data_IF_960459956497
#
_entry.id   IF_960459956497
#
_cell.length_a   1.000
_cell.length_b   1.000
_cell.length_c   1.000
_cell.angle_alpha   90.00
_cell.angle_beta   90.00
_cell.angle_gamma   90.00
#
_symmetry.space_group_name_H-M   'P 1'
#
loop_
_entity.id
_entity.type
_entity.pdbx_description
1 polymer ?
#
# COMPACT_ATOMS: atom_id res chain seq x y z
N UNK A 1 2.95 1.48 -22.26
CA UNK A 1 2.49 0.39 -21.79
C UNK A 1 2.47 0.46 -20.42
N UNK A 2 1.75 0.61 -19.31
CA UNK A 2 1.80 0.40 -17.85
C UNK A 2 2.28 -1.14 -17.52
N UNK A 3 1.62 -2.15 -17.89
CA UNK A 3 2.18 -3.43 -17.68
C UNK A 3 3.58 -4.28 -18.07
N UNK A 4 3.78 -3.70 -18.96
CA UNK A 4 5.24 -4.11 -19.29
C UNK A 4 6.50 -3.84 -18.52
N UNK A 5 5.79 -1.95 -18.09
CA UNK A 5 7.11 -2.14 -17.01
C UNK A 5 6.70 -2.45 -15.85
N UNK A 6 5.61 -2.61 -15.47
CA UNK A 6 5.05 -3.36 -14.20
C UNK A 6 5.93 -4.62 -14.00
N UNK A 7 5.74 -5.50 -15.14
CA UNK A 7 6.32 -6.77 -15.12
C UNK A 7 8.19 -6.74 -15.55
N UNK A 8 8.40 -5.68 -15.61
CA UNK A 8 10.51 -5.54 -15.99
C UNK A 8 10.87 -5.27 -14.90
N UNK A 9 10.19 -4.04 -14.02
CA UNK A 9 10.21 -3.33 -12.95
C UNK A 9 10.41 -4.68 -11.66
N UNK A 10 9.10 -5.62 -11.67
CA UNK A 10 9.03 -6.62 -10.85
C UNK A 10 10.23 -7.88 -11.42
N UNK A 11 10.59 -7.88 -12.49
CA UNK A 11 11.68 -9.36 -12.52
C UNK A 11 13.01 -8.62 -12.36
N UNK A 12 13.11 -6.89 -12.13
CA UNK A 12 14.49 -6.53 -11.86
C UNK A 12 14.75 -6.33 -9.88
N UNK A 13 13.59 -6.29 -9.47
CA UNK A 13 14.21 -6.50 -8.21
C UNK A 13 14.06 -7.90 -7.51
N UNK A 14 13.09 -9.15 -8.46
CA UNK A 14 13.41 -10.45 -8.40
C UNK A 14 14.94 -11.06 -8.64
N UNK A 15 15.87 -10.09 -9.54
CA UNK A 15 16.73 -10.70 -9.63
C UNK A 15 17.86 -10.20 -8.81
N UNK A 16 17.86 -8.92 -8.61
CA UNK A 16 18.54 -8.06 -7.09
C UNK A 16 18.23 -8.92 -6.18
N UNK A 17 16.61 -9.27 -5.51
CA UNK A 17 16.81 -9.83 -4.78
C UNK A 17 17.84 -11.65 -4.33
N UNK A 18 17.53 -12.12 -5.60
CA UNK A 18 18.12 -13.54 -5.56
C UNK A 18 19.81 -13.49 -5.91
N UNK A 19 20.42 -12.65 -6.11
CA UNK A 19 21.82 -11.99 -6.32
C UNK A 19 22.30 -11.37 -4.99
N UNK A 20 21.42 -11.31 -3.81
CA UNK A 20 21.60 -10.68 -2.63
C UNK A 20 21.46 -11.57 -1.75
N UNK A 21 20.94 -12.79 -1.80
CA UNK A 21 20.88 -13.97 -1.09
C UNK A 21 22.36 -14.20 -0.43
N UNK A 22 22.51 -14.64 0.88
CA UNK A 22 23.73 -15.15 1.41
C UNK A 22 24.92 -13.76 1.85
N UNK A 23 24.37 -12.40 1.69
CA UNK A 23 25.08 -11.61 1.93
C UNK A 23 24.84 -11.00 3.29
N UNK A 24 25.53 -10.56 4.01
CA UNK A 24 25.33 -10.27 5.19
C UNK A 24 25.65 -8.57 5.61
N UNK A 25 25.05 -7.30 6.32
CA UNK A 25 25.95 -6.51 6.34
C UNK A 25 25.13 -5.27 5.36
N UNK A 26 25.76 -4.31 4.55
CA UNK A 26 25.54 -3.48 3.75
C UNK A 26 24.54 -4.23 3.03
N UNK A 27 25.00 -4.93 1.97
CA UNK A 27 24.00 -5.70 1.62
C UNK A 27 22.92 -6.59 1.47
N UNK A 28 22.70 -6.65 3.35
CA UNK A 28 21.56 -7.07 3.65
C UNK A 28 20.33 -5.71 3.73
N UNK A 29 20.91 -4.48 3.89
CA UNK A 29 20.35 -2.94 3.61
C UNK A 29 19.27 -3.30 2.08
N UNK A 30 20.24 -3.04 1.17
CA UNK A 30 20.31 -3.00 -0.47
C UNK A 30 19.12 -4.51 -0.50
N UNK A 31 19.23 -5.48 -0.09
CA UNK A 31 17.91 -6.46 -0.30
C UNK A 31 16.44 -5.97 0.61
N UNK A 32 16.96 -5.20 2.20
CA UNK A 32 15.56 -5.03 2.26
C UNK A 32 14.84 -3.45 1.21
N UNK A 33 15.69 -2.60 0.91
CA UNK A 33 15.17 -1.96 0.24
C UNK A 33 14.68 -2.93 -1.75
N UNK A 34 15.58 -3.74 -1.94
CA UNK A 34 14.59 -4.14 -3.19
C UNK A 34 13.07 -4.86 -2.58
N UNK A 35 13.29 -5.58 -1.55
CA UNK A 35 11.74 -6.37 -1.19
C UNK A 35 11.25 -5.12 -0.94
N UNK A 36 11.16 -4.06 -0.10
CA UNK A 36 10.02 -2.75 -0.27
C UNK A 36 10.04 -2.61 -1.43
N UNK A 37 10.69 -2.33 -2.05
CA UNK A 37 10.40 -1.48 -3.80
C UNK A 37 9.37 -2.52 -4.21
N UNK A 38 9.65 -3.69 -4.14
CA UNK A 38 8.67 -5.18 -5.04
C UNK A 38 7.27 -4.94 -4.19
N UNK A 39 7.42 -5.17 -3.00
CA UNK A 39 6.05 -4.91 -2.37
C UNK A 39 5.22 -3.35 -3.05
N UNK A 40 5.75 -2.65 -2.98
CA UNK A 40 5.00 -1.06 -3.05
C UNK A 40 4.61 -1.54 -4.66
N UNK A 41 5.42 -1.76 -5.60
CA UNK A 41 5.20 -1.82 -7.02
C UNK A 41 4.02 -3.28 -7.28
N UNK A 42 3.77 -4.35 -6.40
CA UNK A 42 2.78 -4.90 -6.27
C UNK A 42 1.89 -4.78 -5.78
N UNK A 43 1.60 -3.65 -5.20
CA UNK A 43 0.76 -2.80 -4.52
C UNK A 43 0.06 -1.93 -5.69
N UNK A 44 1.00 -0.94 -6.12
CA UNK A 44 0.47 -0.57 -7.20
C UNK A 44 0.36 -1.33 -8.80
N UNK A 45 0.44 -2.66 -8.99
CA UNK A 45 0.04 -2.96 -10.21
C UNK A 45 -1.69 -2.91 -9.70
N UNK A 46 -2.17 -3.99 -8.45
CA UNK A 46 -3.26 -4.60 -8.28
C UNK A 46 -4.12 -2.98 -8.15
N UNK A 47 -3.81 -1.81 -7.63
CA UNK A 47 -4.49 -0.56 -7.57
C UNK A 47 -4.85 -0.27 -9.12
N UNK A 48 -4.06 -0.23 -10.08
CA UNK A 48 -4.01 -0.11 -11.36
C UNK A 48 -5.32 -1.11 -12.46
N UNK A 49 -5.01 -2.34 -12.21
CA UNK A 49 -6.06 -3.41 -12.18
C UNK A 49 -7.17 -3.20 -11.93
N UNK A 50 -7.36 -2.49 -10.30
CA UNK A 50 -8.39 -2.38 -9.69
C UNK A 50 -9.20 -0.79 -10.74
N UNK A 51 -8.44 -0.04 -10.86
CA UNK A 51 -8.94 1.41 -11.61
C UNK A 51 -9.49 1.08 -12.98
N UNK A 52 -8.57 -0.09 -13.68
CA UNK A 52 -8.69 -0.37 -14.94
C UNK A 52 -10.19 -0.79 -15.30
N UNK A 53 -10.74 -1.94 -13.78
CA UNK A 53 -11.97 -2.71 -13.82
C UNK A 53 -12.98 -1.83 -13.30
N UNK A 54 -12.69 -0.95 -12.73
CA UNK A 54 -13.73 0.27 -11.98
C UNK A 54 -14.40 0.87 -13.22
N UNK A 55 -13.13 1.28 -14.17
CA UNK A 55 -13.77 2.22 -14.94
C UNK A 55 -14.42 1.44 -16.15
N UNK A 56 -14.86 0.21 -16.62
CA UNK A 56 -15.29 -0.70 -17.64
C UNK A 56 -16.76 -0.57 -17.18
N UNK A 57 -17.32 0.39 -18.15
CA UNK A 57 -18.74 0.55 -18.58
C UNK A 57 -18.69 -0.73 -18.96
N UNK A 58 -19.91 -1.46 -18.66
CA UNK A 58 -20.54 -2.88 -19.78
C UNK A 58 -21.68 -1.94 -20.62
N UNK A 59 -21.64 -1.88 -21.84
CA UNK A 59 -22.70 -1.59 -22.25
C UNK A 59 -23.50 -2.97 -22.77
N UNK A 60 -24.50 -2.96 -22.47
CA UNK A 60 -25.31 -3.70 -22.83
C UNK A 60 -26.53 -3.67 -23.84
N UNK A 61 -26.49 -3.86 -24.87
CA UNK A 61 -27.51 -3.77 -25.65
C UNK A 61 -28.65 -4.71 -25.39
N UNK A 62 -30.31 -4.60 -25.23
CA UNK A 62 -31.20 -5.61 -25.22
C UNK A 62 -31.48 -5.77 -26.58
N UNK A 63 -32.46 -7.25 -26.80
CA UNK A 63 -33.08 -7.31 -28.05
C UNK A 63 -33.81 -6.26 -28.59
N UNK A 64 -34.37 -4.95 -28.24
CA UNK A 64 -35.06 -4.02 -29.28
C UNK A 64 -33.88 -3.17 -29.64
N UNK A 65 -32.39 -3.31 -28.96
CA UNK A 65 -31.46 -2.08 -30.27
C UNK A 65 -31.66 -0.92 -28.71
N UNK A 66 -31.96 -0.79 -28.02
CA UNK A 66 -31.53 0.17 -26.84
C UNK A 66 -30.74 0.01 -25.77
N UNK A 67 -29.56 0.78 -25.85
CA UNK A 67 -28.21 0.88 -24.51
C UNK A 67 -29.05 1.05 -24.28
N UNK A 68 -28.92 0.51 -22.57
CA UNK A 68 -28.99 0.40 -21.12
C UNK A 68 -27.76 0.44 -20.44
N UNK A 69 -27.37 1.41 -19.92
CA UNK A 69 -26.48 1.46 -18.98
C UNK A 69 -26.47 0.18 -17.86
N UNK A 70 -25.92 -0.99 -17.97
CA UNK A 70 -26.20 -1.49 -16.25
C UNK A 70 -25.49 -1.05 -15.89
N UNK A 71 -25.51 0.07 -14.86
CA UNK A 71 -24.35 0.09 -13.80
C UNK A 71 -24.33 -1.72 -12.67
N UNK A 72 -23.20 -2.20 -13.22
CA UNK A 72 -23.33 -3.58 -12.46
C UNK A 72 -23.22 -3.40 -10.92
N UNK A 73 -23.88 -3.74 -10.45
CA UNK A 73 -23.16 -3.96 -8.88
C UNK A 73 -22.12 -3.74 -8.78
N UNK A 74 -21.53 -2.83 -8.24
CA UNK A 74 -20.00 -2.95 -7.47
C UNK A 74 -19.90 -4.52 -6.79
N UNK A 75 -19.27 -5.02 -7.33
CA UNK A 75 -18.33 -6.13 -6.51
C UNK A 75 -17.68 -5.95 -6.19
N UNK A 76 -17.33 -5.56 -4.79
CA UNK A 76 -16.46 -5.36 -3.90
C UNK A 76 -15.50 -6.01 -4.09
N UNK A 77 -14.68 -6.24 -4.96
CA UNK A 77 -13.46 -7.19 -5.40
C UNK A 77 -12.37 -6.89 -4.14
N UNK A 78 -12.56 -8.28 -3.20
CA UNK A 78 -11.30 -7.97 -1.96
C UNK A 78 -10.00 -8.89 -2.83
N UNK A 79 -9.36 -7.75 -3.60
CA UNK A 79 -7.69 -7.63 -3.86
C UNK A 79 -6.82 -8.37 -2.71
N UNK A 80 -5.98 -9.32 -3.17
CA UNK A 80 -5.03 -9.78 -2.24
C UNK A 80 -3.55 -9.12 -2.86
N UNK A 81 -3.35 -8.57 -1.28
CA UNK A 81 -2.04 -8.14 -1.21
C UNK A 81 -0.81 -8.74 -0.41
N UNK A 82 -1.41 -10.23 0.02
CA UNK A 82 -0.56 -11.52 0.76
C UNK A 82 1.08 -10.83 0.17
N UNK A 83 1.55 -11.25 -1.10
CA UNK A 83 2.61 -11.49 -1.66
C UNK A 83 3.37 -10.16 -1.82
N UNK A 84 3.19 -8.71 -1.17
CA UNK A 84 2.85 -7.47 -1.20
C UNK A 84 3.63 -7.42 0.54
N UNK A 85 2.77 -7.56 0.88
CA UNK A 85 2.98 -8.04 2.58
C UNK A 85 4.19 -8.95 3.19
N UNK A 86 4.24 -10.05 2.38
CA UNK A 86 5.29 -11.32 2.61
C UNK A 86 6.59 -10.28 2.25
N UNK A 87 6.90 -9.54 1.07
CA UNK A 87 8.18 -8.95 0.84
C UNK A 87 8.38 -7.55 1.83
N UNK A 88 7.08 -7.11 2.54
CA UNK A 88 7.55 -5.96 3.52
C UNK A 88 7.88 -6.58 4.80
N UNK A 89 7.47 -8.05 5.14
CA UNK A 89 7.85 -8.92 6.53
C UNK A 89 9.26 -9.59 5.93
N UNK A 90 10.01 -10.01 5.12
CA UNK A 90 11.21 -9.98 4.55
C UNK A 90 11.73 -8.97 5.29
N UNK A 91 11.36 -7.86 4.51
CA UNK A 91 12.69 -6.63 4.31
C UNK A 91 12.55 -5.94 6.10
N UNK A 92 11.99 -6.55 6.77
CA UNK A 92 11.16 -6.39 8.44
C UNK A 92 12.40 -6.90 9.21
N UNK A 93 12.30 -8.42 8.67
CA UNK A 93 13.06 -9.40 9.34
C UNK A 93 14.58 -9.19 9.05
N UNK A 94 14.96 -8.77 8.13
CA UNK A 94 16.37 -7.73 7.65
C UNK A 94 16.63 -6.67 8.11
N UNK A 95 15.92 -5.77 8.13
CA UNK A 95 16.30 -4.02 8.80
C UNK A 95 15.15 -3.93 9.66
N UNK A 96 14.81 -4.38 11.17
CA UNK A 96 13.57 -4.43 12.06
C UNK A 96 13.72 -2.99 11.86
N UNK A 97 14.49 -2.03 12.06
CA UNK A 97 14.21 -0.24 12.54
C UNK A 97 14.05 0.48 11.32
N UNK A 98 13.49 -0.15 10.27
CA UNK A 98 12.89 0.61 9.27
C UNK A 98 11.76 1.08 9.13
N UNK A 99 11.17 2.56 9.37
CA UNK A 99 10.50 3.25 9.61
C UNK A 99 9.47 3.14 8.37
N UNK A 100 9.91 3.04 7.15
CA UNK A 100 9.21 3.24 5.32
C UNK A 100 8.86 1.36 5.10
N UNK A 101 9.15 0.52 6.05
CA UNK A 101 8.56 -0.93 5.85
C UNK A 101 7.21 -1.15 6.87
N UNK A 102 7.60 0.22 7.82
CA UNK A 102 6.28 -0.43 8.67
C UNK A 102 4.75 0.76 8.25
N UNK A 103 5.47 1.64 7.58
CA UNK A 103 4.32 3.00 6.81
C UNK A 103 3.88 2.04 5.51
N UNK A 104 4.89 1.45 4.72
CA UNK A 104 3.93 0.40 3.79
C UNK A 104 3.38 -0.69 4.22
N UNK A 105 3.57 -1.28 4.90
CA UNK A 105 2.86 -2.69 5.87
C UNK A 105 1.46 -1.81 6.19
N UNK A 106 1.25 -0.61 6.87
CA UNK A 106 0.32 0.57 7.34
C UNK A 106 -0.53 0.61 6.17
N UNK A 107 0.12 1.22 5.08
CA UNK A 107 -0.72 1.60 3.65
C UNK A 107 -1.53 -0.01 3.29
N UNK A 108 -0.88 -0.71 2.86
CA UNK A 108 -1.07 -2.68 2.77
C UNK A 108 -2.20 -2.95 3.77
N UNK A 109 -2.31 -3.13 4.96
CA UNK A 109 -2.67 -3.14 5.85
C UNK A 109 -4.38 -2.25 5.60
N UNK A 110 -4.72 -1.00 5.31
CA UNK A 110 -5.38 -0.46 5.13
C UNK A 110 -6.43 -0.51 3.93
N UNK A 111 -5.34 -0.82 2.66
CA UNK A 111 -6.03 -1.69 1.60
C UNK A 111 -6.60 -2.92 1.69
N UNK A 112 -6.43 -4.01 2.36
CA UNK A 112 -6.74 -5.23 2.86
C UNK A 112 -8.18 -4.88 4.29
N UNK A 113 -8.33 -3.91 4.41
CA UNK A 113 -9.16 -3.35 5.02
C UNK A 113 -8.99 -4.10 6.92
N UNK A 114 -7.42 -4.14 7.14
CA UNK A 114 -7.06 -4.87 8.32
C UNK A 114 -7.10 -3.49 9.01
N UNK A 115 -7.69 -2.79 9.58
CA UNK A 115 -7.20 -1.31 10.03
C UNK A 115 -6.78 -1.26 11.34
N UNK A 116 -7.01 -2.55 12.16
CA UNK A 116 -6.06 -2.05 13.78
C UNK A 116 -4.74 -2.52 12.97
N UNK A 117 -4.64 -3.83 12.19
CA UNK A 117 -3.28 -3.96 11.83
C UNK A 117 -2.44 -2.95 11.28
N UNK A 118 -2.85 -1.96 10.12
CA UNK A 118 -2.96 -0.67 10.05
C UNK A 118 -2.55 0.40 10.95
N UNK A 119 -3.21 0.50 12.11
CA UNK A 119 -3.22 1.64 13.20
C UNK A 119 -1.86 1.09 13.84
N UNK A 120 -1.56 -0.43 13.68
CA UNK A 120 -0.58 -0.60 14.88
C UNK A 120 0.94 -0.61 14.21
N UNK A 121 0.87 -0.73 12.80
CA UNK A 121 2.15 -0.54 11.80
C UNK A 121 2.46 0.73 11.57
N UNK A 122 1.54 1.80 11.41
CA UNK A 122 1.81 3.66 11.20
C UNK A 122 2.28 3.85 12.77
N UNK A 123 2.13 3.11 13.66
CA UNK A 123 2.57 3.42 14.87
C UNK A 123 3.34 3.49 15.62
N UNK A 124 4.03 2.26 14.61
CA UNK A 124 5.46 1.78 14.66
C UNK A 124 6.12 2.60 14.01
N UNK A 125 5.76 3.18 12.73
CA UNK A 125 6.27 3.69 12.05
C UNK A 125 7.03 5.38 12.86
N UNK A 126 5.82 5.67 13.34
CA UNK A 126 6.19 7.21 14.34
C UNK A 126 7.29 6.93 15.15
N UNK A 127 6.87 5.83 15.93
CA UNK A 127 7.88 5.20 16.78
C UNK A 127 9.54 5.50 16.34
N UNK A 128 9.37 5.16 15.13
CA UNK A 128 10.76 4.81 14.75
C UNK A 128 11.48 6.46 13.94
N UNK A 129 10.17 6.80 13.61
CA UNK A 129 10.69 8.27 12.89
C UNK A 129 9.66 9.27 13.07
N UNK A 130 9.49 10.03 14.26
CA UNK A 130 8.63 10.70 14.66
C UNK A 130 8.05 11.81 13.74
N UNK A 131 8.92 12.63 12.71
CA UNK A 131 8.51 13.21 11.66
C UNK A 131 7.93 13.19 10.24
N UNK A 132 7.53 11.75 10.56
CA UNK A 132 7.10 11.12 9.74
C UNK A 132 5.53 11.38 9.47
N UNK A 133 5.29 12.99 8.59
CA UNK A 133 3.61 13.04 8.68
C UNK A 133 3.27 12.16 8.10
N UNK A 134 3.10 11.58 6.78
CA UNK A 134 2.56 10.68 6.07
C UNK A 134 2.19 9.71 7.12
N UNK A 135 2.42 8.84 7.64
CA UNK A 135 1.98 8.41 8.65
C UNK A 135 1.34 8.56 9.54
N UNK A 136 1.22 9.69 10.53
CA UNK A 136 0.24 10.61 11.21
C UNK A 136 -0.96 10.75 10.07
N UNK A 137 -1.12 11.43 8.73
CA UNK A 137 -1.94 11.42 8.14
C UNK A 137 -2.76 10.22 7.98
N UNK A 138 -2.00 9.01 7.51
CA UNK A 138 -2.73 7.64 7.15
C UNK A 138 -3.41 6.73 8.24
N UNK A 139 -2.46 7.21 9.82
CA UNK A 139 -3.21 7.11 11.11
C UNK A 139 -4.61 7.54 11.36
N UNK A 140 -4.13 8.81 11.03
CA UNK A 140 -5.67 9.97 11.41
C UNK A 140 -6.85 9.45 10.56
N UNK A 141 -6.88 9.23 9.34
CA UNK A 141 -7.55 9.05 8.40
C UNK A 141 -8.24 7.59 9.36
N UNK A 142 -7.71 6.53 9.18
CA UNK A 142 -7.97 5.36 9.49
C UNK A 142 -8.88 5.53 10.69
N UNK A 143 -8.20 6.11 11.86
CA UNK A 143 -8.82 6.32 13.39
C UNK A 143 -10.16 7.41 13.21
N UNK A 144 -10.45 7.92 12.31
CA UNK A 144 -11.59 8.86 12.04
C UNK A 144 -12.92 7.29 11.44
N UNK A 145 -12.40 6.57 10.29
CA UNK A 145 -13.33 5.94 9.42
C UNK A 145 -13.29 4.87 10.91
N UNK A 146 -12.59 4.37 11.63
CA UNK A 146 -13.06 3.74 13.07
C UNK A 146 -13.89 4.41 14.16
N UNK A 147 -14.07 5.75 13.32
CA UNK A 147 -15.33 6.72 14.71
C UNK A 147 -14.13 7.56 15.82
N UNK A 148 -12.85 7.40 15.85
CA UNK A 148 -12.13 7.68 16.63
C UNK A 148 -11.77 8.99 16.31
N UNK A 149 -13.17 9.60 16.20
CA UNK A 149 -11.92 11.45 16.13
C UNK A 149 -11.57 11.98 16.57
N UNK A 150 -12.01 11.76 17.57
CA UNK A 150 -10.55 12.32 18.69
C UNK A 150 -9.14 12.73 18.41
N UNK A 151 -8.43 10.78 18.88
CA UNK A 151 -7.36 10.49 18.51
C UNK A 151 -7.16 11.21 16.67
N UNK A 152 -7.91 10.45 15.89
CA UNK A 152 -7.46 10.65 14.57
C UNK A 152 -7.52 12.63 13.94
N UNK A 153 -8.18 13.54 14.87
CA UNK A 153 -7.76 15.07 14.67
C UNK A 153 -6.43 15.52 15.05
N UNK A 154 -6.65 15.03 16.19
CA UNK A 154 -4.97 14.94 16.67
C UNK A 154 -3.63 14.47 15.76
N UNK A 155 -3.89 13.49 15.25
CA UNK A 155 -3.03 12.81 14.07
C UNK A 155 -3.00 13.87 12.87
N UNK A 156 -4.24 14.29 12.35
CA UNK A 156 -3.92 14.81 11.00
C UNK A 156 -3.69 16.46 11.49
N UNK A 157 -3.70 16.56 12.42
CA UNK A 157 -3.54 18.36 13.51
C UNK A 157 -1.82 18.25 13.35
N UNK A 158 -0.76 17.14 13.43
CA UNK A 158 0.21 16.74 13.74
C UNK A 158 1.10 15.92 12.46
N UNK A 159 -0.26 16.10 10.98
CA UNK A 159 0.45 15.82 10.23
C UNK A 159 0.84 16.81 9.10
N UNK A 160 -0.42 18.10 9.55
CA UNK A 160 -0.44 19.33 9.11
C UNK A 160 1.06 19.99 9.55
N UNK A 161 1.39 20.13 10.86
CA UNK A 161 2.37 20.97 11.49
C UNK A 161 3.74 20.09 11.10
N UNK A 162 3.24 18.94 10.27
CA UNK A 162 4.91 18.45 9.62
C UNK A 162 4.84 18.55 7.67
N UNK A 163 3.73 19.59 7.67
CA UNK A 163 3.88 19.72 6.09
C UNK A 163 3.19 19.49 5.23
N UNK A 164 2.31 17.53 6.07
CA UNK A 164 0.90 17.50 4.70
C UNK A 164 -0.18 18.43 4.67
N UNK A 165 0.30 18.69 3.33
CA UNK A 165 -1.39 19.66 2.68
C UNK A 165 -2.34 19.31 2.52
N UNK A 166 -2.77 18.23 2.83
CA UNK A 166 -4.24 17.81 3.13
C UNK A 166 -5.21 17.22 4.47
N UNK A 167 -3.61 17.47 5.59
CA UNK A 167 -4.21 17.05 6.59
C UNK A 167 -5.13 18.53 7.27
#
# INVERSE_FOLDING_TARGET
>A
NAGKQFNSSQAYYTAAIDESEGTAGVDGMYRSFYLMNRGVLRAEMIDFISSIESNVQVLSMDDSGNTRARVKDQVVRQYDYSDAVNDMNQAKEIVPDLPYVYYNLGNLYCLSAEHIASIENYTKAISLWPYMGDAYFNRGLVLIYLKDKEKGCIDLSRAGELGVEEA
#
